data_IF_909014813498
#
_entry.id   IF_909014813498
#
_cell.length_a   1.000
_cell.length_b   1.000
_cell.length_c   1.000
_cell.angle_alpha   90.00
_cell.angle_beta   90.00
_cell.angle_gamma   90.00
#
_symmetry.space_group_name_H-M   'P 1'
#
loop_
_entity.id
_entity.type
_entity.pdbx_description
1 polymer ?
#
# COMPACT_ATOMS: atom_id res chain seq x y z
N UNK A 1 12.43 -4.64 6.63
CA UNK A 1 12.46 -5.05 5.36
C UNK A 1 11.68 -5.88 4.86
N UNK A 2 11.61 -7.00 5.44
CA UNK A 2 11.39 -8.19 4.66
C UNK A 2 9.61 -8.36 4.63
N UNK A 3 9.13 -7.08 5.95
CA UNK A 3 7.64 -7.39 6.15
C UNK A 3 6.76 -6.23 5.10
N UNK A 4 7.80 -5.53 4.75
CA UNK A 4 6.83 -4.29 3.97
C UNK A 4 6.66 -5.19 2.68
N UNK A 5 7.85 -5.46 1.91
CA UNK A 5 7.99 -6.06 0.06
C UNK A 5 7.09 -7.28 0.24
N UNK A 6 6.08 -8.32 1.78
CA UNK A 6 5.36 -8.84 1.57
C UNK A 6 3.81 -8.60 1.69
N UNK A 7 3.91 -7.16 2.38
CA UNK A 7 2.61 -6.40 2.10
C UNK A 7 2.18 -6.37 0.54
N UNK A 8 3.16 -5.52 -0.14
CA UNK A 8 2.96 -5.53 -1.60
C UNK A 8 2.92 -6.15 -2.08
N UNK A 9 3.94 -7.77 -1.81
CA UNK A 9 3.68 -9.02 -2.89
C UNK A 9 2.02 -9.42 -2.43
N UNK A 10 1.87 -9.43 -1.31
CA UNK A 10 0.21 -9.60 -0.89
C UNK A 10 -0.60 -8.85 -1.71
N UNK A 11 -0.50 -7.90 -1.89
CA UNK A 11 -1.61 -6.78 -2.43
C UNK A 11 -1.79 -7.10 -3.71
N UNK A 12 -0.65 -7.47 -4.75
CA UNK A 12 -0.69 -7.81 -5.86
C UNK A 12 -1.20 -9.30 -6.33
N UNK A 13 -0.91 -10.08 -5.63
CA UNK A 13 -1.74 -11.27 -5.20
C UNK A 13 -3.33 -11.09 -4.97
N UNK A 14 -3.92 -10.36 -4.00
CA UNK A 14 -5.35 -10.29 -4.06
C UNK A 14 -5.88 -9.11 -5.44
N UNK A 15 -5.11 -8.51 -6.15
CA UNK A 15 -5.64 -7.67 -7.31
C UNK A 15 -5.68 -9.05 -8.35
N UNK A 16 -4.86 -9.84 -8.20
CA UNK A 16 -4.32 -10.46 -9.51
C UNK A 16 -5.31 -11.71 -9.28
N UNK A 17 -6.05 -12.16 -8.04
CA UNK A 17 -7.14 -13.09 -7.42
C UNK A 17 -8.40 -12.14 -7.80
N UNK A 18 -8.80 -11.37 -7.36
CA UNK A 18 -10.28 -10.61 -7.09
C UNK A 18 -10.48 -9.99 -8.22
N UNK A 19 -9.41 -9.68 -9.29
CA UNK A 19 -9.62 -8.80 -10.21
C UNK A 19 -10.17 -7.63 -10.17
N UNK A 20 -10.10 -6.92 -9.82
CA UNK A 20 -11.18 -5.43 -9.46
C UNK A 20 -11.13 -4.80 -11.28
N UNK A 21 -13.08 -4.61 -11.32
CA UNK A 21 -13.31 -3.86 -12.44
C UNK A 21 -12.94 -2.30 -12.45
N UNK A 22 -12.81 -1.92 -11.47
CA UNK A 22 -12.79 0.15 -11.57
C UNK A 22 -11.87 0.17 -10.11
N UNK A 23 -11.67 1.58 -9.93
CA UNK A 23 -10.91 2.15 -9.07
C UNK A 23 -11.13 2.11 -8.04
N UNK A 24 -12.59 1.86 -7.53
CA UNK A 24 -13.15 1.73 -6.22
C UNK A 24 -13.19 0.01 -5.89
N UNK A 25 -13.14 -0.45 -6.77
CA UNK A 25 -12.37 -1.98 -6.32
C UNK A 25 -11.09 -2.17 -6.12
N UNK A 26 -10.09 -1.08 -6.35
CA UNK A 26 -8.64 -1.23 -6.21
C UNK A 26 -8.33 -0.73 -5.09
N UNK A 27 -8.80 0.38 -4.54
CA UNK A 27 -8.92 1.42 -3.91
C UNK A 27 -9.02 0.89 -2.51
N UNK A 28 -10.09 -0.02 -2.32
CA UNK A 28 -10.07 -1.07 -1.39
C UNK A 28 -9.00 -2.19 -1.02
N UNK A 29 -8.84 -2.57 -2.37
CA UNK A 29 -7.52 -3.43 -1.47
C UNK A 29 -6.65 -2.70 -1.52
N UNK A 30 -5.61 -1.90 -2.03
CA UNK A 30 -4.89 -0.84 -1.58
C UNK A 30 -5.01 -0.10 -0.48
N UNK A 31 -6.46 0.11 0.44
CA UNK A 31 -6.66 0.45 1.32
C UNK A 31 -6.31 -0.10 2.54
N UNK A 32 -6.54 -1.42 2.58
CA UNK A 32 -6.66 -2.74 3.68
C UNK A 32 -5.15 -2.97 3.33
N UNK A 33 -4.28 -2.58 2.12
CA UNK A 33 -2.86 -3.06 2.31
C UNK A 33 -1.47 -1.66 3.25
N UNK A 34 -2.21 -0.58 2.61
CA UNK A 34 -2.21 0.89 3.64
C UNK A 34 -2.82 0.18 5.23
N UNK A 35 -3.28 -0.01 5.66
CA UNK A 35 -3.71 -0.14 6.91
C UNK A 35 -2.40 -1.22 8.03
N UNK A 36 -2.63 -2.44 6.93
CA UNK A 36 -1.16 -3.38 7.06
C UNK A 36 0.37 -2.68 7.47
N UNK A 37 0.88 -1.19 6.71
CA UNK A 37 1.64 -0.79 6.98
C UNK A 37 1.65 0.68 7.96
N UNK A 38 -0.16 0.56 8.12
CA UNK A 38 0.01 1.11 9.83
C UNK A 38 0.35 0.45 11.16
N UNK A 39 -0.01 -0.66 10.62
CA UNK A 39 0.74 -1.89 11.60
C UNK A 39 1.80 -1.89 11.64
N UNK A 40 2.28 -2.50 10.74
CA UNK A 40 4.11 -2.34 10.64
C UNK A 40 4.93 -0.80 11.39
N UNK A 41 4.07 -0.04 11.24
CA UNK A 41 4.62 1.66 11.80
C UNK A 41 4.51 1.57 13.07
N UNK A 42 3.38 1.29 13.20
CA UNK A 42 3.43 0.98 15.44
C UNK A 42 4.05 0.04 15.61
N UNK A 43 4.15 -1.25 14.88
CA UNK A 43 5.55 -2.39 15.69
C UNK A 43 7.04 -1.41 15.83
N UNK A 44 6.79 -0.54 14.65
CA UNK A 44 8.28 -0.04 14.59
C UNK A 44 8.29 0.72 16.00
N UNK A 45 7.58 1.77 16.41
CA UNK A 45 7.41 2.72 17.44
C UNK A 45 7.18 1.91 18.84
N UNK A 46 6.62 0.88 19.10
CA UNK A 46 6.60 0.20 20.22
C UNK A 46 8.50 -0.72 20.57
N UNK A 47 8.91 -0.35 19.37
CA UNK A 47 10.72 -0.87 19.30
C UNK A 47 11.68 0.63 19.65
N UNK A 48 10.70 1.32 19.89
CA UNK A 48 11.58 3.22 19.81
C UNK A 48 12.03 3.51 18.66
N UNK A 49 11.20 2.96 17.66
CA UNK A 49 12.05 3.80 16.43
C UNK A 49 10.85 4.04 15.15
N UNK A 50 10.84 4.93 14.71
CA UNK A 50 9.96 5.70 13.41
C UNK A 50 10.09 4.67 11.95
N UNK A 51 8.95 4.57 11.35
CA UNK A 51 9.62 4.11 9.72
C UNK A 51 9.91 5.57 9.51
N UNK A 52 10.83 5.68 8.65
CA UNK A 52 11.74 6.74 7.87
C UNK A 52 10.52 7.11 7.02
N UNK A 53 10.75 8.80 7.17
CA UNK A 53 9.60 9.39 5.65
C UNK A 53 10.41 9.21 4.12
N UNK A 54 11.22 8.86 3.82
CA UNK A 54 11.64 8.07 2.92
C UNK A 54 11.06 6.71 2.42
N UNK A 55 10.71 6.01 3.70
CA UNK A 55 10.19 5.12 2.97
C UNK A 55 8.54 4.88 3.24
N UNK A 56 7.90 6.08 3.94
CA UNK A 56 6.67 6.45 3.60
C UNK A 56 6.55 6.86 1.95
N UNK A 57 7.19 7.59 1.57
CA UNK A 57 6.66 8.14 0.18
C UNK A 57 7.07 6.93 -1.08
N UNK A 58 8.10 6.18 -0.56
CA UNK A 58 8.95 4.71 -1.38
C UNK A 58 7.26 3.87 -1.28
N UNK A 59 7.04 3.77 -0.46
CA UNK A 59 5.67 3.04 -0.38
C UNK A 59 4.29 3.40 -0.74
N UNK A 60 3.92 4.99 -1.13
CA UNK A 60 2.97 5.31 -1.85
C UNK A 60 3.54 5.34 -3.08
N UNK A 61 4.89 5.59 -3.94
CA UNK A 61 4.83 5.55 -5.06
C UNK A 61 5.26 3.80 -5.36
N UNK A 62 5.36 2.67 -4.44
CA UNK A 62 5.08 1.55 -4.97
C UNK A 62 3.70 1.51 -5.26
N UNK A 63 2.82 1.51 -4.21
CA UNK A 63 1.29 1.60 -4.98
C UNK A 63 0.75 1.70 -6.06
N UNK A 64 1.54 3.60 -6.19
CA UNK A 64 1.17 3.77 -7.68
C UNK A 64 1.81 3.14 -9.15
N UNK A 65 2.93 2.67 -8.62
CA UNK A 65 3.44 1.82 -9.28
C UNK A 65 2.77 0.10 -10.31
N UNK A 66 2.10 0.06 -8.91
CA UNK A 66 1.10 -1.56 -8.95
C UNK A 66 0.02 -1.11 -9.19
N UNK A 67 -0.18 -0.36 -9.08
CA UNK A 67 -1.70 0.09 -9.62
C UNK A 67 -1.61 0.53 -11.42
N UNK A 68 -0.43 1.03 -11.78
CA UNK A 68 0.05 1.20 -13.26
C UNK A 68 -0.09 0.05 -14.02
N UNK A 69 0.69 -1.02 -13.41
CA UNK A 69 0.85 -2.25 -13.86
C UNK A 69 -0.17 -3.15 -14.11
N UNK A 70 -1.11 -2.73 -13.28
CA UNK A 70 -2.76 -3.17 -13.47
C UNK A 70 -3.35 -2.69 -14.06
N UNK A 71 -3.10 -1.61 -14.51
CA UNK A 71 -4.06 -1.68 -15.88
C UNK A 71 -4.90 0.04 -15.26
N UNK A 72 -4.36 0.22 -14.05
CA UNK A 72 -4.71 1.33 -13.41
C UNK A 72 -3.84 2.56 -13.63
N UNK A 73 -4.31 3.32 -14.62
CA UNK A 73 -3.33 4.64 -14.88
C UNK A 73 -3.70 5.39 -14.54
N UNK A 74 -4.70 5.88 -14.12
CA UNK A 74 -5.55 7.01 -13.79
C UNK A 74 -6.06 7.07 -12.35
N UNK A 75 -5.38 6.11 -11.88
CA UNK A 75 -5.36 6.33 -9.89
C UNK A 75 -5.07 7.30 -9.45
N UNK A 76 -5.57 7.66 -8.45
CA UNK A 76 -4.70 8.75 -7.40
C UNK A 76 -4.19 8.14 -6.64
N UNK A 77 -2.64 9.13 -6.52
CA UNK A 77 -1.43 8.38 -5.22
C UNK A 77 -2.28 8.95 -4.01
N UNK A 78 -3.04 9.82 -3.66
CA UNK A 78 -3.60 10.30 -2.43
C UNK A 78 -4.27 9.62 -2.08
N UNK A 79 -5.50 8.45 -2.77
CA UNK A 79 -6.47 8.04 -2.54
C UNK A 79 -6.31 6.50 -2.25
N UNK A 80 -4.68 6.27 -3.08
CA UNK A 80 -4.46 4.61 -2.86
C UNK A 80 -3.80 4.29 -1.28
N UNK A 81 -3.08 5.21 -0.78
CA UNK A 81 -2.78 5.66 0.91
C UNK A 81 -3.48 6.41 1.18
N UNK A 82 -5.34 6.36 1.50
CA UNK A 82 -5.68 7.43 1.71
C UNK A 82 -5.76 6.94 3.05
N UNK A 83 -6.27 5.54 4.06
CA UNK A 83 -5.86 5.53 5.68
C UNK A 83 -4.68 5.22 5.94
N UNK A 84 -3.68 6.15 5.38
CA UNK A 84 -2.31 6.37 5.71
C UNK A 84 -2.46 6.81 7.04
N UNK A 85 -1.58 6.42 8.50
CA UNK A 85 -2.01 6.79 9.59
C UNK A 85 -0.82 7.55 9.92
N UNK A 86 0.76 7.41 9.13
CA UNK A 86 2.15 8.58 9.08
C UNK A 86 2.22 9.52 8.70
#
# INVERSE_FOLDING_TARGET
MQKGENILVELCRQIETERPEDLDGLYSLTHAATERFNELAEEFEENDSEIETVARDTIATDMEYIAQSYGFEDADIEELVAPRDW
#
